data_IF_998084469251
#
_entry.id   IF_998084469251
#
_cell.length_a   1.000
_cell.length_b   1.000
_cell.length_c   1.000
_cell.angle_alpha   90.00
_cell.angle_beta   90.00
_cell.angle_gamma   90.00
#
_symmetry.space_group_name_H-M   'P 1'
#
loop_
_entity.id
_entity.type
_entity.pdbx_description
1 polymer ?
#
# COMPACT_ATOMS: atom_id res chain seq x y z
N UNK A 1 3.57 7.96 -5.85
CA UNK A 1 5.09 6.58 -5.68
C UNK A 1 6.25 7.88 -5.86
N UNK A 2 6.41 8.19 -7.45
CA UNK A 2 7.66 8.96 -7.64
C UNK A 2 7.78 10.19 -6.84
N UNK A 3 6.64 10.93 -7.21
CA UNK A 3 6.54 12.03 -6.38
C UNK A 3 6.30 12.57 -5.09
N UNK A 4 6.20 11.45 -4.41
CA UNK A 4 6.40 11.06 -2.50
C UNK A 4 7.16 9.68 -2.43
N UNK A 5 8.45 9.71 -2.68
CA UNK A 5 8.95 8.52 -2.29
C UNK A 5 9.39 7.94 -1.25
N UNK A 6 8.48 8.64 -0.03
CA UNK A 6 8.85 8.19 0.59
C UNK A 6 7.52 7.90 1.53
N UNK A 7 7.84 5.82 2.00
CA UNK A 7 6.23 5.38 2.31
C UNK A 7 5.44 5.99 4.21
N UNK A 8 6.14 6.77 4.71
CA UNK A 8 6.02 8.23 5.42
C UNK A 8 5.11 9.30 4.72
N UNK A 9 4.89 9.47 3.70
CA UNK A 9 4.36 11.07 3.09
C UNK A 9 3.63 9.74 2.59
N UNK A 10 3.18 9.26 1.49
CA UNK A 10 2.46 8.64 0.59
C UNK A 10 1.19 7.73 1.12
N UNK A 11 1.44 7.18 2.51
CA UNK A 11 0.95 5.78 3.43
C UNK A 11 -0.31 6.44 3.98
N UNK A 12 -0.06 7.59 4.66
CA UNK A 12 -0.68 8.27 5.24
C UNK A 12 -2.17 9.21 4.30
N UNK A 13 -1.46 9.31 3.38
CA UNK A 13 -2.70 9.75 2.21
C UNK A 13 -3.92 8.43 1.76
N UNK A 14 -2.97 7.68 1.39
CA UNK A 14 -3.62 6.64 0.77
C UNK A 14 -4.32 5.69 2.08
N UNK A 15 -3.90 5.63 2.99
CA UNK A 15 -5.14 5.56 3.95
C UNK A 15 -6.26 6.39 5.01
N UNK A 16 -5.84 7.67 4.28
CA UNK A 16 -7.50 8.34 4.35
C UNK A 16 -8.01 7.97 3.44
N UNK A 17 -7.57 7.89 2.02
CA UNK A 17 -8.12 7.44 0.79
C UNK A 17 -9.44 6.52 1.61
N UNK A 18 -8.53 5.30 1.69
CA UNK A 18 -8.75 3.62 1.88
C UNK A 18 -10.21 4.02 3.12
N UNK A 19 -10.11 4.91 4.27
CA UNK A 19 -10.77 5.38 4.62
C UNK A 19 -12.31 5.84 4.26
N UNK A 20 -12.14 6.66 3.61
CA UNK A 20 -13.48 7.27 2.83
C UNK A 20 -13.57 6.24 2.40
N UNK A 21 -13.84 5.10 1.28
CA UNK A 21 -13.75 4.20 0.97
C UNK A 21 -14.90 3.18 1.57
N UNK A 22 -14.16 2.94 3.18
CA UNK A 22 -14.99 1.89 3.72
C UNK A 22 -16.05 2.66 4.23
N UNK A 23 -16.12 4.08 4.32
CA UNK A 23 -17.27 5.18 4.90
C UNK A 23 -18.41 5.33 3.36
N UNK A 24 -17.95 5.14 2.57
CA UNK A 24 -19.22 5.40 1.61
C UNK A 24 -18.60 6.78 1.17
N UNK A 25 -17.59 7.37 1.17
CA UNK A 25 -17.54 8.92 0.94
C UNK A 25 -16.43 8.52 0.06
N UNK A 26 -16.01 8.35 -0.95
CA UNK A 26 -14.54 8.57 -1.73
C UNK A 26 -14.61 9.20 -2.70
N UNK A 27 -16.15 10.31 -2.82
CA UNK A 27 -15.75 11.54 -3.77
C UNK A 27 -15.03 12.29 -2.96
N UNK A 28 -14.90 12.14 -1.66
CA UNK A 28 -14.33 13.46 -1.06
C UNK A 28 -12.52 13.13 -1.13
N UNK A 29 -12.60 12.07 -1.38
CA UNK A 29 -10.85 11.92 -1.06
C UNK A 29 -9.62 12.86 -1.61
N UNK A 30 -9.95 13.87 -2.14
CA UNK A 30 -9.53 15.14 -2.41
C UNK A 30 -8.85 16.04 -1.09
N UNK A 31 -9.87 15.75 0.21
CA UNK A 31 -9.80 16.23 1.64
C UNK A 31 -8.89 15.67 1.95
N UNK A 32 -8.68 14.44 2.21
CA UNK A 32 -7.25 13.99 2.50
C UNK A 32 -5.47 15.04 1.91
N UNK A 33 -5.49 15.67 1.07
CA UNK A 33 -4.24 16.24 1.03
C UNK A 33 -4.03 17.48 1.90
N UNK A 34 -5.16 17.89 2.78
CA UNK A 34 -5.30 18.99 3.82
C UNK A 34 -4.77 17.95 5.25
N UNK A 35 -4.96 16.58 4.75
CA UNK A 35 -4.58 15.93 6.81
C UNK A 35 -3.50 15.24 6.36
N UNK A 36 -2.26 15.22 4.48
CA UNK A 36 -1.22 15.41 4.74
C UNK A 36 -0.19 15.88 4.49
N UNK A 37 -0.47 17.24 4.51
CA UNK A 37 0.21 18.42 3.58
C UNK A 37 0.98 18.54 2.60
N UNK A 38 0.39 17.50 2.06
CA UNK A 38 1.06 17.11 0.47
C UNK A 38 0.51 18.31 -0.61
N UNK A 39 1.46 18.90 -1.30
CA UNK A 39 1.21 19.24 -2.62
C UNK A 39 -0.09 18.64 -3.55
N UNK A 40 -1.09 18.80 -3.90
CA UNK A 40 -2.40 18.35 -4.47
C UNK A 40 -1.52 17.62 -5.90
N UNK A 41 -1.14 19.12 -6.43
CA UNK A 41 -0.88 19.35 -8.08
C UNK A 41 -0.20 17.84 -8.64
N UNK A 42 0.61 17.28 -8.08
CA UNK A 42 1.22 15.93 -8.69
C UNK A 42 0.20 14.85 -8.81
N UNK A 43 -0.56 14.74 -8.23
CA UNK A 43 -1.61 13.99 -8.06
C UNK A 43 -2.97 14.37 -9.17
N UNK A 44 -3.18 15.75 -9.02
CA UNK A 44 -4.50 15.87 -10.05
C UNK A 44 -3.77 16.49 -11.45
N UNK A 45 -2.18 16.76 -11.42
CA UNK A 45 -1.96 16.18 -13.42
C UNK A 45 -1.89 15.00 -13.50
N UNK A 46 -1.55 13.93 -12.68
CA UNK A 46 -1.29 12.10 -12.46
C UNK A 46 -2.80 11.81 -13.51
N UNK A 47 -3.89 12.15 -12.34
CA UNK A 47 -5.10 11.81 -12.38
C UNK A 47 -5.80 12.54 -13.82
N UNK A 48 -5.55 13.80 -14.07
CA UNK A 48 -6.07 14.76 -14.85
C UNK A 48 -5.50 14.39 -16.15
N UNK A 49 -4.73 14.21 -16.76
CA UNK A 49 -3.71 14.16 -17.67
C UNK A 49 -2.99 13.05 -18.40
N UNK A 50 -3.95 11.85 -17.87
CA UNK A 50 -4.30 10.49 -18.71
C UNK A 50 -2.99 9.74 -18.07
N UNK A 51 -1.95 10.28 -16.96
CA UNK A 51 -1.07 9.20 -16.77
C UNK A 51 -1.52 8.34 -15.50
N UNK A 52 -2.44 8.56 -15.18
CA UNK A 52 -3.03 7.51 -13.92
C UNK A 52 -3.14 6.09 -15.77
N UNK A 53 -4.14 6.14 -16.57
CA UNK A 53 -3.80 5.21 -17.31
C UNK A 53 -2.75 4.13 -17.33
N UNK A 54 -2.02 4.96 -17.71
CA UNK A 54 -0.47 4.26 -17.55
C UNK A 54 -0.07 3.80 -16.75
N UNK A 55 0.06 4.38 -15.21
CA UNK A 55 -0.16 3.82 -13.90
C UNK A 55 -0.68 2.18 -13.56
N UNK A 56 -1.73 2.67 -14.11
CA UNK A 56 -2.56 0.99 -13.92
C UNK A 56 -2.35 0.08 -15.09
N UNK A 57 -2.10 0.38 -16.23
CA UNK A 57 -1.35 -0.63 -17.16
C UNK A 57 -0.32 -1.19 -16.56
N UNK A 58 0.69 -0.12 -16.09
CA UNK A 58 1.96 -0.79 -15.18
C UNK A 58 1.85 -1.55 -14.11
N UNK A 59 0.81 -1.15 -13.06
CA UNK A 59 0.42 -1.84 -12.13
C UNK A 59 -0.23 -3.75 -12.62
N UNK A 60 -1.05 -3.29 -13.45
CA UNK A 60 -1.36 -4.85 -14.34
C UNK A 60 -0.79 -5.65 -14.39
N UNK A 61 0.35 -5.48 -15.16
CA UNK A 61 1.56 -5.96 -15.58
C UNK A 61 2.42 -6.54 -14.78
N UNK A 62 2.37 -5.82 -13.27
CA UNK A 62 3.41 -6.32 -12.41
C UNK A 62 2.75 -7.19 -11.35
N UNK A 63 0.84 -7.07 -11.10
CA UNK A 63 0.47 -8.37 -11.10
C UNK A 63 -0.19 -9.46 -11.77
N UNK A 64 0.26 -9.37 -12.68
CA UNK A 64 0.25 -10.23 -13.88
C UNK A 64 0.78 -11.01 -13.83
N UNK A 65 2.59 -10.85 -13.18
CA UNK A 65 3.12 -11.35 -13.60
C UNK A 65 3.74 -11.89 -11.97
N UNK A 66 2.77 -12.04 -11.37
CA UNK A 66 3.04 -12.58 -9.85
C UNK A 66 3.03 -13.88 -9.85
N UNK A 67 4.16 -14.94 -9.33
CA UNK A 67 4.70 -15.91 -9.43
C UNK A 67 4.86 -16.65 -7.90
N UNK A 68 3.28 -17.50 -7.58
CA UNK A 68 2.24 -17.89 -7.93
C UNK A 68 1.53 -16.26 -8.39
N UNK A 69 0.29 -16.91 -9.15
CA UNK A 69 -0.49 -16.07 -10.29
C UNK A 69 -1.11 -15.21 -8.42
N UNK A 70 -1.44 -14.64 -7.85
CA UNK A 70 -2.81 -14.33 -7.20
C UNK A 70 -4.36 -15.01 -7.47
N UNK A 71 -4.21 -15.40 -6.67
CA UNK A 71 -5.81 -16.17 -6.14
C UNK A 71 -7.47 -15.47 -5.88
N UNK A 72 -6.90 -14.22 -5.24
CA UNK A 72 -7.86 -13.52 -4.25
C UNK A 72 -7.36 -12.10 -3.64
N UNK A 73 -7.79 -11.31 -3.12
CA UNK A 73 -7.47 -9.98 -2.84
C UNK A 73 -7.83 -10.28 -1.07
N UNK A 74 -6.78 -9.53 -0.59
CA UNK A 74 -5.58 -9.22 -0.53
C UNK A 74 -4.75 -10.19 -0.80
N UNK A 75 -3.53 -10.29 -1.15
CA UNK A 75 -2.49 -11.00 -1.51
C UNK A 75 -1.14 -10.39 -1.17
N UNK A 76 -0.69 -10.65 -0.02
CA UNK A 76 0.41 -10.24 0.50
C UNK A 76 1.35 -11.31 0.55
N UNK A 77 2.51 -10.62 0.15
CA UNK A 77 3.86 -11.63 0.05
C UNK A 77 4.93 -10.90 0.61
N UNK A 78 5.68 -12.10 1.59
CA UNK A 78 6.92 -11.38 2.38
C UNK A 78 8.29 -12.40 1.76
N UNK A 79 9.18 -11.96 1.49
CA UNK A 79 10.03 -12.92 0.89
C UNK A 79 10.01 -13.60 -0.55
N UNK A 80 8.87 -13.22 -0.83
CA UNK A 80 8.68 -13.54 -2.23
C UNK A 80 7.64 -15.06 -2.04
N UNK A 81 7.04 -14.98 -0.95
CA UNK A 81 6.34 -15.94 -0.40
C UNK A 81 5.00 -15.64 0.02
N UNK A 82 3.64 -15.65 -0.76
CA UNK A 82 2.74 -15.75 -0.52
C UNK A 82 2.17 -16.11 0.55
N UNK A 83 1.48 -15.33 1.63
CA UNK A 83 1.27 -16.16 2.88
C UNK A 83 -0.78 -16.41 2.87
N UNK A 84 -0.90 -16.50 1.63
CA UNK A 84 -2.72 -16.73 1.65
C UNK A 84 -3.68 -16.23 3.19
N UNK A 85 -4.29 -17.20 3.66
CA UNK A 85 -4.98 -16.90 5.07
C UNK A 85 -4.66 -16.30 5.59
N UNK A 86 -3.18 -16.64 6.04
CA UNK A 86 -2.28 -16.34 7.14
C UNK A 86 -1.78 -14.98 6.97
N UNK A 87 -2.21 -13.80 5.92
CA UNK A 87 -2.13 -12.66 5.86
C UNK A 87 -2.07 -11.68 6.36
N UNK A 88 -2.78 -12.21 7.99
CA UNK A 88 -3.00 -10.79 9.02
C UNK A 88 -1.91 -10.86 9.75
N UNK A 89 -0.99 -12.30 9.98
CA UNK A 89 -0.08 -12.41 10.54
C UNK A 89 1.63 -12.07 10.05
N UNK A 90 1.60 -11.23 9.17
CA UNK A 90 2.68 -10.64 8.48
C UNK A 90 3.74 -10.08 9.15
N UNK A 91 3.13 -9.41 10.01
CA UNK A 91 4.31 -9.26 11.01
C UNK A 91 5.44 -10.26 11.83
N UNK A 92 4.46 -11.02 11.91
CA UNK A 92 5.47 -12.77 12.42
C UNK A 92 6.26 -13.37 11.21
N UNK A 93 5.95 -13.11 9.82
CA UNK A 93 6.86 -13.22 8.91
C UNK A 93 7.76 -12.29 8.73
N UNK A 94 7.52 -11.11 8.63
CA UNK A 94 8.39 -9.94 8.71
C UNK A 94 9.66 -10.22 9.61
N UNK A 95 9.22 -10.44 10.94
CA UNK A 95 9.74 -10.73 11.90
C UNK A 95 10.92 -11.60 11.88
N UNK A 96 10.07 -12.94 11.38
CA UNK A 96 11.23 -14.25 11.17
C UNK A 96 12.08 -13.98 10.26
N UNK A 97 11.62 -13.18 9.25
CA UNK A 97 12.48 -12.98 8.00
C UNK A 97 13.98 -12.00 8.27
N UNK A 98 13.67 -11.02 9.19
CA UNK A 98 14.75 -10.31 9.45
C UNK A 98 16.21 -10.63 10.05
N UNK A 99 17.12 -10.44 9.67
CA UNK A 99 18.38 -10.87 9.99
C UNK A 99 19.66 -10.25 10.79
N UNK A 100 18.86 -8.64 11.38
CA UNK A 100 19.22 -7.53 11.98
C UNK A 100 19.00 -7.98 13.59
N UNK A 101 19.03 -7.06 14.40
CA UNK A 101 18.64 -6.82 15.60
C UNK A 101 17.43 -7.01 15.72
N UNK A 102 16.64 -7.59 16.09
CA UNK A 102 15.37 -8.01 16.28
C UNK A 102 14.36 -6.40 16.88
N UNK A 103 13.93 -5.67 15.84
CA UNK A 103 13.07 -4.64 16.80
C UNK A 103 11.94 -4.95 18.19
N UNK A 104 11.06 -3.85 19.11
CA UNK A 104 11.02 -4.31 19.88
C UNK A 104 9.28 -4.87 19.45
N UNK A 105 8.88 -4.11 18.17
CA UNK A 105 7.28 -4.53 17.64
C UNK A 105 7.82 -6.07 17.68
N UNK A 106 9.25 -7.02 16.86
CA UNK A 106 8.88 -8.21 17.21
C UNK A 106 8.53 -9.01 18.03
N UNK A 107 8.46 -9.06 19.40
CA UNK A 107 8.04 -9.18 20.61
C UNK A 107 6.92 -9.57 20.69
N UNK A 108 6.50 -11.13 20.43
CA UNK A 108 5.13 -11.48 20.35
C UNK A 108 4.43 -11.34 21.81
N UNK A 109 4.96 -10.53 22.34
CA UNK A 109 3.91 -10.67 23.91
C UNK A 109 2.87 -9.63 24.04
N UNK A 110 2.76 -8.79 22.64
CA UNK A 110 2.29 -7.82 22.69
C UNK A 110 1.27 -7.80 21.42
N UNK A 111 1.15 -8.66 20.96
CA UNK A 111 0.35 -9.28 19.82
C UNK A 111 -0.83 -9.89 20.17
#
# INVERSE_FOLDING_TARGET
IAFWPSVKDHFPFIHCVEKLVYEGNYTQWETCFEASALDPKPVIDCYSGGYDSKLELMYAAVTAALQPAHQYVPWVVVDRKPLYEDYDNFIHYVCKGYKGTLPSACNYQDI
#
